data_IF_697489197612
#
_entry.id   IF_697489197612
#
_cell.length_a   1.000
_cell.length_b   1.000
_cell.length_c   1.000
_cell.angle_alpha   90.00
_cell.angle_beta   90.00
_cell.angle_gamma   90.00
#
_symmetry.space_group_name_H-M   'P 1'
#
loop_
_entity.id
_entity.type
_entity.pdbx_description
1 polymer ?
#
# COMPACT_ATOMS: atom_id res chain seq x y z
N UNK A 1 1.03 -0.53 -4.59
CA UNK A 1 1.07 1.00 -4.73
C UNK A 1 1.86 1.18 -3.20
N UNK A 2 2.49 2.30 -3.59
CA UNK A 2 3.84 2.48 -2.10
C UNK A 2 2.77 3.51 -0.75
N UNK A 3 2.58 4.88 -1.36
CA UNK A 3 1.87 5.60 -0.47
C UNK A 3 0.44 5.23 0.00
N UNK A 4 -0.09 4.91 -1.44
CA UNK A 4 -1.70 4.75 -1.37
C UNK A 4 -2.30 3.54 -0.41
N UNK A 5 -1.65 2.74 -0.06
CA UNK A 5 -1.49 1.79 0.97
C UNK A 5 -1.80 2.89 2.01
N UNK A 6 -0.53 2.87 2.64
CA UNK A 6 -0.93 3.71 3.99
C UNK A 6 -1.80 4.51 3.80
N UNK A 7 -2.29 5.17 3.23
CA UNK A 7 -3.68 6.16 2.94
C UNK A 7 -5.11 5.33 3.48
N UNK A 8 -4.57 4.05 3.09
CA UNK A 8 -5.95 3.33 3.57
C UNK A 8 -6.39 2.94 4.91
N UNK A 9 -5.30 3.33 5.87
CA UNK A 9 -5.16 3.02 7.33
C UNK A 9 -5.64 3.96 8.14
N UNK A 10 -6.24 4.99 6.95
CA UNK A 10 -7.33 6.32 7.72
C UNK A 10 -8.34 6.24 7.54
N UNK A 11 -9.01 4.92 6.62
CA UNK A 11 -10.37 4.76 6.55
C UNK A 11 -10.79 3.62 8.07
N UNK A 12 -10.56 2.64 8.60
CA UNK A 12 -11.02 2.49 9.81
C UNK A 12 -10.27 3.37 10.67
N UNK A 13 -9.59 4.41 10.81
CA UNK A 13 -9.30 5.34 11.59
C UNK A 13 -9.85 6.32 12.10
N UNK A 14 -10.58 6.65 10.75
CA UNK A 14 -11.86 7.72 10.96
C UNK A 14 -13.26 7.23 11.82
N UNK A 15 -13.05 5.30 12.23
CA UNK A 15 -14.70 5.54 12.97
C UNK A 15 -14.09 5.00 14.64
N UNK A 16 -12.34 5.01 14.52
CA UNK A 16 -11.66 4.56 15.97
C UNK A 16 -12.13 5.52 16.81
N UNK A 17 -11.89 6.68 17.20
CA UNK A 17 -12.43 7.44 18.24
C UNK A 17 -13.53 7.10 18.85
N UNK A 18 -14.80 6.71 18.49
CA UNK A 18 -15.76 6.21 18.46
C UNK A 18 -16.12 4.86 18.96
N UNK A 19 -15.40 3.96 18.52
CA UNK A 19 -15.60 2.42 18.80
C UNK A 19 -14.37 1.99 19.06
N UNK A 20 -12.93 2.60 19.45
CA UNK A 20 -11.89 1.62 19.90
C UNK A 20 -11.59 0.04 19.15
N UNK A 21 -11.99 0.48 17.87
CA UNK A 21 -11.01 -0.60 17.11
C UNK A 21 -10.03 -1.30 17.08
N UNK A 22 -9.09 -0.85 17.54
CA UNK A 22 -7.92 -0.90 17.34
C UNK A 22 -6.69 0.30 17.30
N UNK A 23 -5.54 0.30 17.76
CA UNK A 23 -4.56 1.01 17.63
C UNK A 23 -4.47 1.53 16.54
N UNK A 24 -3.75 2.88 16.08
CA UNK A 24 -3.96 3.44 14.77
C UNK A 24 -2.14 2.25 13.63
N UNK A 25 -1.07 2.03 14.54
CA UNK A 25 0.05 1.71 13.96
C UNK A 25 -0.58 -0.13 13.57
N UNK A 26 -1.29 -0.94 13.86
CA UNK A 26 -2.24 -2.16 13.78
C UNK A 26 -2.87 -1.71 12.05
N UNK A 27 -3.22 -0.46 11.85
CA UNK A 27 -4.43 -0.38 10.63
C UNK A 27 -2.93 -0.15 9.73
N UNK A 28 -1.96 0.90 10.27
CA UNK A 28 -0.55 0.76 9.31
C UNK A 28 -0.24 -0.36 9.03
N UNK A 29 0.07 -1.36 9.82
CA UNK A 29 1.02 -2.52 9.72
C UNK A 29 -0.01 -3.55 8.78
N UNK A 30 -1.49 -3.53 9.00
CA UNK A 30 -2.36 -4.05 7.68
C UNK A 30 -2.42 -3.74 6.36
N UNK A 31 -2.50 -2.48 6.58
CA UNK A 31 -2.77 -1.65 4.90
C UNK A 31 -0.85 -1.97 4.34
N UNK A 32 0.23 -2.26 4.93
CA UNK A 32 1.42 -2.44 4.60
C UNK A 32 1.90 -3.64 4.66
N UNK A 33 1.23 -4.81 4.70
CA UNK A 33 1.80 -5.88 5.53
C UNK A 33 2.53 -6.92 4.15
N UNK A 34 1.72 -6.63 3.45
CA UNK A 34 1.95 -7.73 2.21
C UNK A 34 3.20 -7.28 1.73
N UNK A 35 3.88 -6.03 1.80
CA UNK A 35 5.05 -5.03 0.93
C UNK A 35 6.32 -5.46 2.52
N UNK A 36 5.53 -5.66 3.75
CA UNK A 36 6.56 -6.15 4.46
C UNK A 36 7.01 -7.55 4.19
N UNK A 37 6.47 -8.22 3.75
CA UNK A 37 6.36 -9.24 3.60
C UNK A 37 7.50 -9.88 2.39
N UNK A 38 7.52 -8.73 1.01
CA UNK A 38 7.70 -9.30 0.37
C UNK A 38 9.35 -8.72 0.43
N UNK A 39 9.21 -7.34 1.05
CA UNK A 39 10.83 -7.25 1.30
C UNK A 39 11.63 -8.02 2.30
N UNK A 40 10.91 -8.80 3.31
CA UNK A 40 11.39 -9.13 4.12
C UNK A 40 12.01 -10.77 3.46
N UNK A 41 11.12 -11.14 2.05
CA UNK A 41 11.31 -12.21 1.14
C UNK A 41 12.43 -12.27 0.60
N UNK A 42 12.60 -10.82 -0.25
CA UNK A 42 13.62 -10.60 -1.07
C UNK A 42 14.93 -10.36 -0.33
N UNK A 43 14.94 -10.16 1.28
CA UNK A 43 16.46 -9.76 1.88
C UNK A 43 16.58 -11.59 2.12
N UNK A 44 15.61 -12.46 2.21
CA UNK A 44 15.80 -13.92 2.54
C UNK A 44 16.16 -14.67 0.93
N UNK A 45 16.08 -13.85 0.11
CA UNK A 45 16.96 -14.56 -1.46
C UNK A 45 15.21 -15.49 -2.02
N UNK A 46 14.18 -15.41 -1.12
CA UNK A 46 12.95 -16.31 -1.84
C UNK A 46 12.20 -15.46 -2.75
N UNK A 47 12.17 -14.04 -2.65
CA UNK A 47 11.77 -13.77 -4.00
C UNK A 47 12.86 -12.54 -3.96
N UNK A 48 12.91 -11.49 -5.93
CA UNK A 48 13.22 -11.00 -6.10
C UNK A 48 13.19 -9.84 -6.67
N UNK A 49 14.10 -9.05 -6.50
CA UNK A 49 13.91 -7.68 -7.02
C UNK A 49 14.80 -7.40 -7.75
N UNK A 50 14.73 -6.61 -9.20
CA UNK A 50 15.96 -6.02 -10.20
C UNK A 50 15.36 -4.74 -10.82
N UNK A 51 15.96 -3.82 -11.09
CA UNK A 51 17.77 -3.87 -10.70
C UNK A 51 17.63 -3.58 -9.01
N UNK A 52 19.23 -4.43 -8.39
CA UNK A 52 19.03 -4.78 -6.69
C UNK A 52 19.21 -3.13 -6.34
N UNK A 53 20.02 -2.30 -7.02
CA UNK A 53 20.48 -1.59 -6.80
C UNK A 53 19.45 0.17 -6.83
N UNK A 54 18.74 0.89 -5.49
CA UNK A 54 17.78 1.45 -5.81
C UNK A 54 17.96 2.38 -6.47
N UNK A 55 19.10 3.02 -7.02
CA UNK A 55 19.61 4.23 -7.81
C UNK A 55 19.55 4.07 -8.99
N UNK A 56 19.67 2.47 -9.48
CA UNK A 56 19.44 2.34 -10.59
C UNK A 56 17.76 1.37 -11.28
N UNK A 57 17.02 1.81 -10.38
CA UNK A 57 15.73 1.61 -10.60
C UNK A 57 14.80 2.36 -10.92
N UNK A 58 14.13 2.40 -11.92
CA UNK A 58 12.56 2.59 -12.29
C UNK A 58 11.71 2.13 -12.31
N UNK A 59 10.37 2.77 -12.15
CA UNK A 59 9.26 1.59 -12.49
C UNK A 59 8.82 0.69 -14.10
N UNK A 60 9.59 1.45 -15.17
CA UNK A 60 9.56 1.24 -16.38
C UNK A 60 10.39 -0.20 -16.38
N UNK A 61 11.51 -0.19 -16.02
CA UNK A 61 12.60 -1.40 -15.53
C UNK A 61 12.54 -2.30 -14.52
N UNK A 62 11.44 -1.87 -13.86
CA UNK A 62 11.45 -2.66 -12.60
C UNK A 62 11.12 -4.13 -13.01
N UNK A 63 11.50 -5.25 -12.53
CA UNK A 63 11.17 -6.45 -12.37
C UNK A 63 11.00 -7.08 -10.86
N UNK A 64 9.83 -7.98 -10.64
CA UNK A 64 9.60 -8.51 -9.58
C UNK A 64 9.00 -9.55 -9.16
N UNK A 65 9.96 -10.48 -8.63
CA UNK A 65 8.86 -11.57 -8.28
C UNK A 65 8.70 -11.39 -7.07
N UNK A 66 7.52 -11.63 -6.49
CA UNK A 66 6.41 -11.61 -5.44
C UNK A 66 5.41 -12.59 -5.52
N UNK A 67 5.80 -14.04 -6.06
CA UNK A 67 4.97 -14.76 -6.05
C UNK A 67 4.52 -15.39 -4.39
N UNK A 68 5.13 -15.42 -3.42
CA UNK A 68 4.69 -15.64 -1.91
C UNK A 68 3.87 -14.77 -1.21
N UNK A 69 4.14 -13.21 -1.70
CA UNK A 69 4.06 -11.99 -0.81
C UNK A 69 2.15 -11.37 -1.41
N UNK A 70 2.67 -11.48 -3.05
CA UNK A 70 1.65 -11.29 -3.31
C UNK A 70 0.81 -11.59 -4.55
N UNK A 71 0.91 -13.02 -5.00
CA UNK A 71 -0.08 -13.90 -5.56
C UNK A 71 -1.50 -14.03 -4.45
N UNK A 72 -2.67 -14.28 -5.82
CA UNK A 72 -4.20 -13.96 -4.94
C UNK A 72 -3.95 -15.36 -3.86
N UNK A 73 -3.31 -16.44 -3.63
CA UNK A 73 -3.39 -17.68 -3.01
C UNK A 73 -2.60 -17.11 -1.44
N UNK A 74 -1.32 -16.56 -2.08
CA UNK A 74 -0.75 -15.63 -0.62
C UNK A 74 -0.98 -14.99 0.09
N UNK A 75 -1.72 -14.06 -0.46
CA UNK A 75 -2.66 -12.70 -0.01
C UNK A 75 -3.37 -13.16 0.77
N UNK A 76 -4.25 -14.25 -0.04
CA UNK A 76 -5.44 -14.70 0.94
C UNK A 76 -5.17 -15.30 2.71
N UNK A 77 -3.94 -15.87 2.58
CA UNK A 77 -3.52 -16.73 3.53
C UNK A 77 -2.75 -15.47 3.89
N UNK A 78 -1.95 -14.52 3.99
CA UNK A 78 -1.68 -13.56 4.89
C UNK A 78 -2.72 -12.53 5.53
N UNK A 79 -3.34 -12.36 4.72
CA UNK A 79 -4.97 -11.73 5.24
C UNK A 79 -5.20 -12.35 6.30
N UNK A 80 -5.52 -13.55 5.96
CA UNK A 80 -6.57 -14.33 6.92
C UNK A 80 -5.61 -14.80 8.54
N UNK A 81 -4.33 -14.46 8.32
CA UNK A 81 -3.45 -14.95 9.40
C UNK A 81 -3.12 -14.20 10.26
N UNK A 82 -3.24 -12.35 9.54
CA UNK A 82 -2.83 -11.26 10.04
C UNK A 82 -4.25 -10.59 11.01
N UNK A 83 -5.13 -11.30 10.13
CA UNK A 83 -7.02 -10.76 10.37
C UNK A 83 -6.67 -11.53 12.26
N UNK A 84 -6.77 -13.46 11.84
CA UNK A 84 -6.54 -13.64 13.38
C UNK A 84 -5.69 -13.01 14.51
N UNK A 85 -4.69 -12.84 14.35
CA UNK A 85 -3.47 -12.21 14.64
C UNK A 85 -4.39 -11.01 16.04
N UNK A 86 -4.26 -9.57 15.10
CA UNK A 86 -5.18 -8.64 15.31
C UNK A 86 -6.80 -8.91 16.06
N UNK A 87 -7.61 -9.65 15.77
CA UNK A 87 -8.42 -10.54 16.56
C UNK A 87 -8.72 -10.65 18.16
N UNK A 88 -7.17 -11.54 18.12
CA UNK A 88 -6.03 -11.92 19.18
C UNK A 88 -6.02 -11.05 20.47
N UNK A 89 -5.35 -10.16 19.44
CA UNK A 89 -4.30 -9.12 20.41
C UNK A 89 -5.36 -7.74 20.40
N UNK A 90 -6.73 -7.27 19.71
CA UNK A 90 -7.51 -6.19 19.87
C UNK A 90 -9.08 -6.78 20.58
N UNK A 91 -9.20 -8.13 20.74
CA UNK A 91 -10.18 -9.14 21.12
C UNK A 91 -11.35 -7.60 21.18
N UNK A 92 -11.72 -7.70 19.38
CA UNK A 92 -12.60 -7.25 18.83
C UNK A 92 -12.50 -7.67 17.16
N UNK A 93 -13.76 -8.37 17.31
CA UNK A 93 -14.08 -8.33 15.41
C UNK A 93 -14.09 -7.67 14.66
N UNK A 94 -14.44 -6.10 15.05
CA UNK A 94 -14.59 -5.39 14.03
C UNK A 94 -12.66 -4.99 13.98
N UNK A 95 -11.74 -4.98 14.85
CA UNK A 95 -10.52 -4.86 14.22
C UNK A 95 -10.18 -5.91 13.09
N UNK A 96 -10.38 -7.36 13.68
CA UNK A 96 -10.20 -8.10 12.70
C UNK A 96 -10.69 -8.24 11.16
N UNK A 97 -11.89 -7.68 11.13
CA UNK A 97 -12.29 -7.20 9.70
C UNK A 97 -12.01 -6.50 9.01
N UNK A 98 -11.50 -5.28 10.16
CA UNK A 98 -11.12 -4.30 8.81
C UNK A 98 -9.90 -4.01 9.03
N UNK A 99 -8.79 -5.12 9.59
CA UNK A 99 -7.47 -6.13 9.55
C UNK A 99 -7.37 -6.75 7.96
N UNK A 100 -8.50 -7.37 8.25
CA UNK A 100 -8.23 -8.01 6.85
C UNK A 100 -8.54 -7.46 5.55
N UNK A 101 -9.60 -6.74 5.75
CA UNK A 101 -10.37 -5.63 4.25
C UNK A 101 -9.08 -4.70 4.00
N UNK A 102 -8.24 -4.59 5.12
CA UNK A 102 -6.87 -3.67 4.05
C UNK A 102 -5.87 -4.43 3.68
N UNK A 103 -6.13 -5.96 3.75
CA UNK A 103 -5.34 -6.51 3.35
C UNK A 103 -5.64 -6.84 2.22
N UNK A 104 -6.81 -7.37 2.06
CA UNK A 104 -7.26 -7.29 0.55
C UNK A 104 -7.18 -6.38 -0.45
N UNK A 105 -7.63 -4.80 0.46
CA UNK A 105 -7.73 -3.49 -0.63
C UNK A 105 -6.36 -3.04 -0.80
N UNK A 106 -5.01 -3.10 0.13
CA UNK A 106 -4.24 -3.69 -0.34
C UNK A 106 -3.74 -4.54 -2.03
N UNK A 107 -4.31 -5.54 -2.27
CA UNK A 107 -4.21 -6.51 -3.21
C UNK A 107 -5.00 -5.51 -4.64
N UNK A 108 -5.86 -5.05 -4.33
CA UNK A 108 -6.86 -4.69 -5.00
C UNK A 108 -6.26 -3.42 -5.82
N UNK A 109 -5.77 -2.64 -5.09
CA UNK A 109 -4.68 -1.14 -5.73
C UNK A 109 -3.73 -1.81 -6.47
N UNK A 110 -3.14 -2.72 -5.83
CA UNK A 110 -1.90 -3.26 -6.64
C UNK A 110 -2.54 -3.85 -8.25
N UNK A 111 -3.77 -4.45 -7.89
CA UNK A 111 -4.17 -4.73 -9.45
C UNK A 111 -4.54 -4.14 -10.35
N UNK A 112 -4.65 -2.43 -9.52
CA UNK A 112 -5.22 -1.70 -10.18
C UNK A 112 -4.02 -0.87 -10.81
N UNK A 113 -3.50 -1.04 -10.06
CA UNK A 113 -2.02 0.22 -10.47
C UNK A 113 -0.70 -0.39 -10.73
N UNK A 114 -0.53 -1.20 -9.71
CA UNK A 114 1.12 -2.13 -9.36
C UNK A 114 1.41 -3.28 -10.77
N UNK A 115 2.28 -4.31 -10.23
CA UNK A 115 2.78 -4.67 -11.30
C UNK A 115 2.10 -6.19 -11.31
N UNK A 116 2.15 -7.01 -12.37
CA UNK A 116 1.16 -8.23 -12.63
C UNK A 116 1.10 -8.86 -11.48
N UNK A 117 0.19 -9.97 -11.65
CA UNK A 117 0.18 -10.76 -10.04
C UNK A 117 -0.40 -11.96 -10.43
N UNK A 118 -0.33 -13.18 -10.08
CA UNK A 118 -0.86 -14.57 -10.28
C UNK A 118 -1.65 -15.27 -9.51
N UNK A 119 -1.96 -16.45 -9.81
CA UNK A 119 -2.86 -16.97 -8.95
C UNK A 119 -2.23 -17.56 -7.62
N UNK A 120 -0.47 -18.28 -8.26
CA UNK A 120 -0.03 -18.76 -7.61
C UNK A 120 1.34 -18.73 -8.27
N UNK A 121 2.65 -18.13 -9.22
CA UNK A 121 3.18 -18.12 -9.58
C UNK A 121 3.46 -18.26 -10.94
N UNK A 122 3.83 -17.71 -11.59
CA UNK A 122 4.25 -17.25 -13.29
C UNK A 122 3.34 -18.22 -14.77
N UNK A 123 3.41 -19.53 -13.80
CA UNK A 123 2.85 -20.19 -15.02
C UNK A 123 1.75 -20.51 -14.39
N UNK A 124 0.29 -19.48 -13.54
CA UNK A 124 -0.63 -19.40 -13.49
C UNK A 124 -1.17 -18.42 -14.01
N UNK A 125 -2.61 -17.75 -14.18
CA UNK A 125 -2.97 -17.05 -14.78
C UNK A 125 -2.94 -15.75 -14.10
N UNK A 126 -2.58 -14.33 -15.09
CA UNK A 126 -2.03 -13.51 -14.38
C UNK A 126 -3.05 -12.29 -14.30
N UNK A 127 -2.96 -11.19 -13.29
CA UNK A 127 -3.99 -10.50 -12.94
C UNK A 127 -3.26 -9.13 -12.73
N UNK A 128 -4.18 -7.92 -13.28
CA UNK A 128 -3.81 -6.12 -12.74
C UNK A 128 -3.21 -5.90 -14.25
N UNK A 129 -3.64 -4.26 -13.87
CA UNK A 129 -3.15 -3.76 -15.33
C UNK A 129 -1.35 -3.45 -15.56
N UNK A 130 -1.05 -4.06 -14.43
CA UNK A 130 0.58 -3.51 -14.47
C UNK A 130 0.76 -2.19 -15.22
N UNK A 131 0.27 -1.18 -14.32
CA UNK A 131 0.71 0.13 -14.78
C UNK A 131 2.06 0.80 -14.62
N UNK A 132 2.44 0.24 -13.73
CA UNK A 132 4.00 0.30 -13.37
C UNK A 132 5.23 0.22 -14.14
N UNK A 133 5.09 -1.32 -14.99
CA UNK A 133 5.68 -1.63 -16.02
C UNK A 133 5.20 -1.12 -17.27
N UNK A 134 4.16 -0.62 -17.80
CA UNK A 134 3.83 -0.16 -18.85
C UNK A 134 3.35 1.20 -19.04
N UNK A 135 2.79 1.99 -18.14
CA UNK A 135 2.20 3.09 -18.00
C UNK A 135 2.72 3.83 -16.52
N UNK A 136 3.85 3.74 -15.80
CA UNK A 136 4.22 4.54 -14.84
C UNK A 136 3.51 5.53 -14.32
N UNK A 137 3.75 6.74 -15.14
CA UNK A 137 3.34 8.01 -14.96
C UNK A 137 1.67 8.27 -14.58
N UNK A 138 0.82 7.61 -15.18
CA UNK A 138 -0.57 7.04 -15.40
C UNK A 138 -0.89 6.33 -13.75
N UNK A 139 0.05 5.17 -13.48
CA UNK A 139 0.06 4.90 -12.53
C UNK A 139 0.35 5.75 -10.97
N UNK A 140 1.45 6.21 -11.39
CA UNK A 140 1.61 7.43 -10.14
C UNK A 140 0.68 8.72 -9.74
N UNK A 141 0.00 8.67 -10.99
CA UNK A 141 -1.20 9.99 -10.90
C UNK A 141 -2.58 9.19 -10.03
N UNK A 142 -3.12 8.02 -10.25
CA UNK A 142 -4.10 7.62 -10.39
C UNK A 142 -3.93 7.18 -8.36
N UNK A 143 -2.41 6.77 -8.04
CA UNK A 143 -2.17 6.32 -6.57
C UNK A 143 -2.43 8.10 -6.02
N UNK A 144 -1.75 9.15 -6.16
CA UNK A 144 -2.16 10.63 -5.95
C UNK A 144 -3.07 11.23 -5.83
N UNK A 145 -3.71 10.13 -6.59
CA UNK A 145 -5.50 10.76 -6.61
C UNK A 145 -6.34 9.85 -5.31
N UNK A 146 -6.10 8.74 -5.41
CA UNK A 146 -6.11 8.11 -4.69
C UNK A 146 -6.03 8.45 -2.82
N UNK A 147 -4.63 8.90 -2.97
CA UNK A 147 -4.06 9.12 -1.55
C UNK A 147 -4.83 10.23 -1.29
N UNK A 148 -4.55 11.67 -2.55
CA UNK A 148 -6.14 12.79 -1.86
C UNK A 148 -7.18 12.62 -1.68
N UNK A 149 -8.25 11.85 -2.35
CA UNK A 149 -9.33 11.53 -1.94
C UNK A 149 -9.45 10.75 -0.57
N UNK A 150 -8.50 9.55 -0.19
CA UNK A 150 -8.94 9.34 0.88
C UNK A 150 -8.47 10.25 2.60
N UNK A 151 -7.53 10.73 1.94
CA UNK A 151 -7.12 11.95 2.78
C UNK A 151 -8.28 12.92 3.24
N UNK A 152 -8.68 13.43 2.03
CA UNK A 152 -9.65 14.99 2.21
C UNK A 152 -10.63 13.71 2.60
N UNK A 153 -11.26 12.66 2.69
CA UNK A 153 -12.08 11.96 3.43
C UNK A 153 -12.70 12.01 4.31
N UNK A 154 -11.25 11.66 4.87
CA UNK A 154 -10.44 11.16 5.93
C UNK A 154 -11.03 12.76 7.59
N UNK A 155 -10.49 13.97 6.23
CA UNK A 155 -9.98 15.25 7.41
C UNK A 155 -11.70 15.97 7.58
N UNK A 156 -12.37 15.85 6.34
CA UNK A 156 -13.56 16.33 6.51
C UNK A 156 -14.32 14.94 7.01
N UNK A 157 -14.63 14.11 7.82
CA UNK A 157 -14.99 12.96 8.48
C UNK A 157 -14.62 13.35 9.79
N UNK A 158 -13.56 13.73 10.57
CA UNK A 158 -12.97 14.11 11.43
C UNK A 158 -13.29 15.13 11.69
N UNK A 159 -13.38 16.40 10.68
CA UNK A 159 -14.11 17.92 11.14
C UNK A 159 -15.77 17.53 11.80
N UNK A 160 -16.60 16.51 10.90
CA UNK A 160 -17.87 16.30 10.90
C UNK A 160 -18.51 15.38 12.07
N UNK A 161 -17.18 14.88 12.69
CA UNK A 161 -17.01 14.42 14.26
C UNK A 161 -16.43 15.25 15.46
N UNK A 162 -16.44 16.53 15.29
CA UNK A 162 -16.37 17.66 16.25
C UNK A 162 -14.41 17.72 16.48
N UNK A 163 -14.14 16.62 15.55
CA UNK A 163 -12.22 16.39 16.30
C UNK A 163 -11.44 16.82 14.82
N UNK A 164 -11.44 18.32 14.74
CA UNK A 164 -10.59 18.53 13.84
C UNK A 164 -9.20 18.40 13.34
N UNK A 165 -8.41 17.90 12.45
CA UNK A 165 -7.14 17.71 12.29
C UNK A 165 -6.43 19.16 12.77
N UNK A 166 -5.49 19.55 12.95
CA UNK A 166 -4.72 20.85 13.19
C UNK A 166 -4.09 21.21 11.80
N UNK A 167 -3.86 22.31 11.49
CA UNK A 167 -3.10 22.85 10.09
C UNK A 167 -2.36 22.00 9.86
N UNK A 168 -1.14 22.04 10.86
CA UNK A 168 0.26 21.74 10.55
C UNK A 168 0.53 20.21 10.44
N UNK A 169 -0.51 19.47 11.50
CA UNK A 169 -0.95 17.75 10.77
C UNK A 169 -1.58 17.56 9.61
N UNK A 170 -2.35 18.56 8.86
CA UNK A 170 -2.83 18.71 7.81
C UNK A 170 -1.84 18.65 6.53
N UNK A 171 -0.98 19.79 6.79
CA UNK A 171 0.03 19.89 5.73
C UNK A 171 0.85 18.96 5.44
N UNK A 172 1.43 18.02 6.58
CA UNK A 172 2.27 16.94 6.93
C UNK A 172 1.70 15.97 5.78
N UNK A 173 0.09 15.81 6.39
CA UNK A 173 -0.30 14.66 5.81
C UNK A 173 -0.28 14.37 4.02
N UNK A 174 -0.91 15.55 3.76
CA UNK A 174 -0.62 16.18 2.38
C UNK A 174 0.50 15.91 1.65
N UNK A 175 1.85 16.32 2.64
CA UNK A 175 3.26 16.49 2.13
C UNK A 175 3.70 14.49 1.99
N UNK A 176 3.41 14.25 2.86
CA UNK A 176 3.76 12.56 3.21
C UNK A 176 3.04 11.41 1.81
N UNK A 177 1.40 12.16 1.83
CA UNK A 177 0.68 10.76 1.07
C UNK A 177 1.01 11.23 -0.80
N UNK A 178 -0.02 12.43 -0.48
CA UNK A 178 0.27 13.22 -1.84
C UNK A 178 1.59 13.75 -2.48
N UNK A 179 2.32 14.33 -1.35
CA UNK A 179 3.49 14.95 -2.32
C UNK A 179 4.82 14.00 -1.96
N UNK A 180 4.86 12.92 -1.28
CA UNK A 180 5.86 11.65 -1.46
C UNK A 180 5.33 10.53 -3.16
N UNK A 181 3.80 10.69 -3.31
CA UNK A 181 3.65 9.93 -4.14
C UNK A 181 3.91 10.68 -5.51
N UNK A 182 3.47 12.00 -5.32
CA UNK A 182 4.07 12.77 -6.74
C UNK A 182 5.39 13.14 -7.09
N UNK A 183 6.61 12.96 -5.98
CA UNK A 183 7.92 12.79 -5.82
C UNK A 183 8.46 11.23 -6.45
N UNK A 184 8.02 10.60 -7.11
CA UNK A 184 8.08 9.30 -7.54
C UNK A 184 7.75 10.00 -8.79
N UNK A 185 7.77 10.62 -9.94
CA UNK A 185 7.61 10.50 -11.22
C UNK A 185 8.47 10.81 -11.61
N UNK A 186 9.82 11.50 -11.20
CA UNK A 186 11.58 11.60 -11.57
C UNK A 186 11.83 9.65 -11.99
N UNK A 187 11.27 9.62 -10.87
CA UNK A 187 11.83 7.44 -10.91
C UNK A 187 10.54 7.13 -12.25
N UNK A 188 9.61 7.50 -12.66
CA UNK A 188 8.72 6.69 -13.31
C UNK A 188 9.51 5.84 -14.39
N UNK A 189 10.11 6.52 -15.87
CA UNK A 189 10.88 6.14 -16.92
C UNK A 189 12.46 5.73 -16.75
N UNK A 190 12.82 6.55 -15.62
CA UNK A 190 14.77 6.94 -15.46
C UNK A 190 15.04 6.25 -13.95
N UNK A 191 15.78 5.99 -13.80
CA UNK A 191 16.14 5.49 -12.62
C UNK A 191 16.61 6.86 -12.13
N UNK A 192 17.19 7.03 -10.75
CA UNK A 192 17.63 8.19 -9.94
C UNK A 192 19.10 8.23 -10.36
N UNK A 193 19.92 7.34 -10.41
CA UNK A 193 21.00 7.97 -11.30
C UNK A 193 21.45 8.51 -12.26
N UNK A 194 19.81 8.38 -13.13
CA UNK A 194 20.15 9.52 -14.46
C UNK A 194 20.00 11.18 -14.16
N UNK A 195 19.76 10.92 -12.25
CA UNK A 195 19.27 12.96 -12.60
C UNK A 195 20.75 13.09 -11.17
N UNK A 196 21.34 11.89 -11.02
CA UNK A 196 22.64 12.37 -10.30
C UNK A 196 24.29 12.51 -10.60
N UNK A 197 24.19 12.11 -11.69
CA UNK A 197 24.92 11.65 -13.01
C UNK A 197 25.94 12.35 -13.42
#
# INVERSE_FOLDING_TARGET
MVMGHYATALIPYAYNSQRKLAPFWMFLLAAQFLDFIMIAFVLMGIESLSPHQFFQASFLNMRVDMTFSHDLLPVLGWSVGLAIFAGIVCKNVMATVWVFSLCILHELFDLAVGFKHYIFGPNTMAFGLDLYNTQPIIGIIIEALVCFSILTWYLKKRSDQGEPVSKNVKIGLYAILVGATVGLLPMANQPLSHFLG
#
